data_IF_411540242688
#
_entry.id   IF_411540242688
#
_cell.length_a   1.000
_cell.length_b   1.000
_cell.length_c   1.000
_cell.angle_alpha   90.00
_cell.angle_beta   90.00
_cell.angle_gamma   90.00
#
_symmetry.space_group_name_H-M   'P 1'
#
loop_
_entity.id
_entity.type
_entity.pdbx_description
1 polymer ?
#
# COMPACT_ATOMS: atom_id res chain seq x y z
N UNK A 1 41.98 -16.30 33.93
CA UNK A 1 41.55 -16.87 32.71
C UNK A 1 39.90 -15.45 32.72
N UNK A 2 40.14 -14.33 32.57
CA UNK A 2 39.06 -13.18 32.51
C UNK A 2 39.93 -11.91 31.56
N UNK A 3 40.20 -12.27 30.48
CA UNK A 3 40.87 -11.28 29.57
C UNK A 3 40.63 -11.58 28.06
N UNK A 4 39.64 -12.22 27.77
CA UNK A 4 40.29 -12.66 26.27
C UNK A 4 38.26 -12.63 25.75
N UNK A 5 37.26 -11.79 26.32
CA UNK A 5 35.75 -11.76 26.13
C UNK A 5 35.61 -10.16 25.77
N UNK A 6 36.43 -9.14 25.95
CA UNK A 6 36.34 -7.36 25.55
C UNK A 6 36.77 -7.32 24.41
N UNK A 7 37.37 -8.00 23.24
CA UNK A 7 37.74 -7.46 21.97
C UNK A 7 36.70 -7.93 21.58
N UNK A 8 36.12 -9.13 21.43
CA UNK A 8 34.98 -8.91 20.38
C UNK A 8 33.63 -8.28 20.18
N UNK A 9 33.63 -7.68 21.35
CA UNK A 9 32.29 -6.35 21.22
C UNK A 9 32.54 -5.16 21.05
N UNK A 10 33.83 -4.74 21.27
CA UNK A 10 34.15 -3.39 20.53
C UNK A 10 34.38 -3.26 19.09
N UNK A 11 34.79 -4.85 18.15
CA UNK A 11 34.93 -4.94 17.20
C UNK A 11 33.32 -5.15 16.73
N UNK A 12 32.23 -5.76 17.38
CA UNK A 12 31.10 -5.73 16.97
C UNK A 12 30.18 -4.58 16.73
N UNK A 13 30.27 -3.60 17.78
CA UNK A 13 29.57 -2.42 18.00
C UNK A 13 30.64 -1.39 16.75
N UNK A 14 31.73 -1.57 16.36
CA UNK A 14 32.23 -0.85 15.53
C UNK A 14 31.70 -0.81 13.93
N UNK A 15 31.19 -2.09 14.16
CA UNK A 15 30.38 -2.59 12.50
C UNK A 15 29.20 -2.08 12.10
N UNK A 16 28.10 -1.63 13.64
CA UNK A 16 26.79 -1.34 14.02
C UNK A 16 26.74 0.04 14.02
N UNK A 17 27.98 1.11 13.88
CA UNK A 17 28.35 2.80 14.00
C UNK A 17 28.30 3.39 12.17
N UNK A 18 27.70 3.33 11.32
CA UNK A 18 27.65 4.10 10.30
C UNK A 18 25.91 4.09 10.49
N UNK A 19 25.43 5.14 10.88
CA UNK A 19 24.16 5.92 10.75
C UNK A 19 22.94 5.99 11.61
N UNK A 20 22.46 4.97 12.15
CA UNK A 20 20.32 4.74 12.15
C UNK A 20 20.29 4.43 13.59
N UNK A 21 20.84 4.59 14.91
CA UNK A 21 20.54 4.10 15.67
C UNK A 21 20.49 4.95 17.11
N UNK A 22 19.57 6.46 17.03
CA UNK A 22 19.22 6.65 18.02
C UNK A 22 17.73 6.93 18.11
N UNK A 23 16.83 6.05 17.34
CA UNK A 23 15.56 5.60 17.53
C UNK A 23 15.36 4.55 17.37
N UNK A 24 16.04 3.30 17.18
CA UNK A 24 16.00 2.12 17.60
C UNK A 24 15.40 1.55 18.46
N UNK A 25 16.43 2.29 19.47
CA UNK A 25 16.26 1.42 20.83
C UNK A 25 14.99 1.63 21.48
N UNK A 26 14.49 3.14 21.60
CA UNK A 26 13.09 3.10 22.65
C UNK A 26 12.01 1.77 21.34
N UNK A 27 12.26 1.42 20.36
CA UNK A 27 11.63 0.95 19.52
C UNK A 27 11.55 -0.49 20.04
N UNK A 28 12.99 -1.29 20.70
CA UNK A 28 12.64 -2.86 20.72
C UNK A 28 12.03 -2.69 22.46
N UNK A 29 11.44 -2.00 23.00
CA UNK A 29 11.18 -1.62 24.02
C UNK A 29 9.38 -1.98 24.15
N UNK A 30 8.97 -1.57 23.02
CA UNK A 30 7.37 -1.65 22.61
C UNK A 30 7.15 -3.22 21.50
N UNK A 31 8.23 -3.53 21.43
CA UNK A 31 8.30 -4.89 20.77
C UNK A 31 7.74 -5.97 21.07
N UNK A 32 8.48 -6.51 22.41
CA UNK A 32 7.72 -7.87 23.34
C UNK A 32 6.70 -7.99 23.39
N UNK A 33 5.44 -6.93 22.89
CA UNK A 33 4.42 -7.52 23.69
C UNK A 33 3.89 -7.68 21.61
N UNK A 34 4.35 -7.48 20.69
CA UNK A 34 4.28 -7.98 19.37
C UNK A 34 4.93 -9.57 19.34
N UNK A 35 6.00 -9.56 19.51
CA UNK A 35 6.88 -10.90 19.39
C UNK A 35 5.90 -11.72 20.63
N UNK A 36 5.30 -11.85 21.66
CA UNK A 36 4.24 -12.18 22.07
C UNK A 36 2.85 -12.51 21.74
N UNK A 37 2.46 -12.00 20.81
CA UNK A 37 1.86 -12.17 19.71
C UNK A 37 1.09 -13.13 18.80
N UNK A 38 2.60 -13.66 18.39
CA UNK A 38 2.79 -14.79 17.46
C UNK A 38 3.83 -15.87 17.59
N UNK A 39 3.91 -16.54 18.20
CA UNK A 39 4.58 -17.91 17.90
C UNK A 39 4.54 -17.78 16.47
N UNK A 40 5.92 -17.86 15.94
CA UNK A 40 6.17 -18.00 14.06
C UNK A 40 5.11 -18.31 14.19
N UNK A 41 4.20 -17.53 12.89
CA UNK A 41 2.67 -18.12 12.68
C UNK A 41 3.13 -19.65 11.35
N UNK A 42 2.40 -20.40 11.57
CA UNK A 42 2.45 -20.87 10.45
C UNK A 42 1.87 -20.38 9.02
N UNK A 43 0.62 -20.33 9.42
CA UNK A 43 -0.20 -19.55 7.82
C UNK A 43 -0.41 -18.16 8.12
N UNK A 44 -0.28 -16.93 6.91
CA UNK A 44 -0.55 -15.72 7.35
C UNK A 44 -1.83 -15.33 6.31
N UNK A 45 -3.00 -14.86 6.56
CA UNK A 45 -4.01 -14.09 5.52
C UNK A 45 -3.67 -12.76 4.74
N UNK A 46 -3.57 -12.25 4.18
CA UNK A 46 -2.97 -10.67 3.96
C UNK A 46 -4.47 -9.96 2.88
N UNK A 47 -5.46 -9.66 3.41
CA UNK A 47 -6.72 -9.00 2.37
C UNK A 47 -5.90 -7.72 1.95
N UNK A 48 -6.66 -7.93 0.40
CA UNK A 48 -6.27 -6.55 -0.53
C UNK A 48 -7.12 -6.64 -1.09
N UNK A 49 -7.48 -5.30 -1.74
CA UNK A 49 -8.62 -4.68 -3.12
C UNK A 49 -7.48 -4.33 -4.19
N UNK A 50 -8.05 -4.03 -5.67
CA UNK A 50 -7.50 -3.74 -6.60
C UNK A 50 -8.02 -2.24 -6.77
N UNK A 51 -8.30 -1.89 -5.70
CA UNK A 51 -8.89 -0.35 -6.00
C UNK A 51 -7.82 0.35 -5.70
N UNK A 52 -7.68 1.24 -6.88
CA UNK A 52 -6.66 2.47 -6.35
C UNK A 52 -4.91 2.11 -6.32
N UNK A 53 -4.79 0.42 -6.68
CA UNK A 53 -3.54 0.10 -6.32
C UNK A 53 -2.45 0.01 -4.94
N UNK A 54 -2.74 1.28 -4.46
CA UNK A 54 -2.13 1.51 -3.05
C UNK A 54 -2.32 0.36 -2.39
N UNK A 55 -3.61 -0.03 -1.64
CA UNK A 55 -3.87 -1.11 -1.16
C UNK A 55 -2.99 -2.58 -1.48
N UNK A 56 -3.27 -2.70 -2.68
CA UNK A 56 -2.27 -3.87 -3.10
C UNK A 56 -1.15 -3.87 -3.09
N UNK A 57 -0.28 -3.16 -3.62
CA UNK A 57 1.18 -2.65 -3.22
C UNK A 57 1.38 -2.76 -1.83
N UNK A 58 0.78 -2.44 -0.88
CA UNK A 58 0.85 -2.42 0.46
C UNK A 58 1.36 -3.59 0.53
N UNK A 59 0.19 -4.63 0.58
CA UNK A 59 0.33 -6.06 0.52
C UNK A 59 0.95 -7.11 0.05
N UNK A 60 1.46 -6.13 -1.21
CA UNK A 60 2.52 -7.45 -1.55
C UNK A 60 3.72 -7.12 -0.96
N UNK A 61 4.30 -5.64 -0.29
CA UNK A 61 5.14 -5.66 0.18
C UNK A 61 5.02 -6.28 1.24
N UNK A 62 4.30 -6.28 2.06
CA UNK A 62 4.25 -6.91 3.60
C UNK A 62 4.34 -8.38 3.29
N UNK A 63 3.79 -8.80 2.05
CA UNK A 63 4.67 -10.51 1.83
C UNK A 63 5.76 -10.62 1.41
N UNK A 64 6.45 -9.66 0.58
CA UNK A 64 8.01 -9.89 0.80
C UNK A 64 8.51 -9.70 1.33
N UNK A 65 8.60 -8.44 2.21
CA UNK A 65 9.07 -8.09 4.01
C UNK A 65 8.56 -9.69 4.77
N UNK A 66 7.92 -9.99 4.92
CA UNK A 66 7.61 -11.43 6.17
C UNK A 66 7.87 -12.43 5.39
N UNK A 67 8.16 -12.97 4.12
CA UNK A 67 8.76 -14.00 3.32
C UNK A 67 10.12 -13.95 3.76
N UNK A 68 10.81 -12.70 3.60
CA UNK A 68 12.41 -12.35 3.73
C UNK A 68 12.66 -13.00 5.26
N UNK A 69 12.29 -12.47 6.13
CA UNK A 69 12.04 -12.54 7.78
C UNK A 69 12.12 -13.89 7.96
N UNK A 70 10.54 -14.26 7.85
CA UNK A 70 10.06 -16.02 7.82
C UNK A 70 9.51 -17.02 6.92
N UNK A 71 11.10 -17.68 6.20
CA UNK A 71 10.87 -18.23 4.96
C UNK A 71 9.90 -19.77 5.37
N UNK A 72 9.50 -19.90 6.62
CA UNK A 72 8.90 -20.98 6.64
C UNK A 72 7.18 -20.73 7.23
N UNK A 73 7.03 -19.32 6.87
CA UNK A 73 5.43 -18.90 7.07
C UNK A 73 4.77 -19.36 5.95
N UNK A 74 3.55 -19.88 5.70
CA UNK A 74 2.83 -19.24 4.40
C UNK A 74 1.78 -18.18 4.27
N UNK A 75 2.15 -17.32 3.38
CA UNK A 75 1.87 -16.34 3.21
C UNK A 75 0.60 -16.08 1.97
N UNK A 76 -0.41 -15.93 2.56
CA UNK A 76 -1.88 -16.02 1.41
C UNK A 76 -2.25 -14.68 1.31
N UNK A 77 -2.17 -13.86 -0.31
CA UNK A 77 -2.87 -12.91 -0.62
C UNK A 77 -4.10 -13.15 -1.11
N UNK A 78 -5.30 -12.63 -0.28
CA UNK A 78 -6.36 -12.71 -0.94
C UNK A 78 -6.93 -11.81 -1.25
N UNK A 79 -7.97 -11.81 -2.28
CA UNK A 79 -8.71 -10.67 -3.15
C UNK A 79 -9.54 -10.53 -2.65
N UNK A 80 -10.21 -9.45 -2.19
CA UNK A 80 -11.37 -9.59 -1.14
C UNK A 80 -12.90 -9.89 -1.93
N UNK A 81 -12.37 -9.39 -3.21
CA UNK A 81 -13.77 -9.65 -3.98
C UNK A 81 -13.85 -10.66 -4.45
N UNK A 82 -13.23 -11.88 -4.29
CA UNK A 82 -13.58 -13.29 -4.32
C UNK A 82 -13.76 -14.16 -2.98
N UNK A 83 -13.69 -13.24 -1.79
CA UNK A 83 -13.88 -14.03 -0.68
C UNK A 83 -14.79 -12.80 0.22
N UNK A 84 -15.13 -12.06 -0.21
CA UNK A 84 -16.12 -11.51 0.59
C UNK A 84 -17.60 -12.28 0.76
N UNK A 85 -18.69 -12.77 0.12
CA UNK A 85 -19.21 -13.04 0.68
C UNK A 85 -19.69 -13.95 -0.66
N UNK A 86 -21.36 -13.87 -0.69
CA UNK A 86 -22.67 -14.83 -1.32
C UNK A 86 -22.34 -13.60 -3.12
N UNK A 87 -22.64 -14.03 -4.22
CA UNK A 87 -22.31 -13.19 -4.87
C UNK A 87 -22.97 -11.74 -5.22
N UNK A 88 -24.09 -11.65 -4.83
CA UNK A 88 -25.02 -10.36 -4.01
C UNK A 88 -23.65 -9.45 -3.55
N UNK A 89 -23.27 -9.99 -2.61
CA UNK A 89 -21.96 -8.85 -1.94
C UNK A 89 -21.31 -8.86 -2.70
N UNK A 90 -20.18 -9.50 -3.44
CA UNK A 90 -19.58 -9.76 -4.01
C UNK A 90 -19.37 -8.65 -5.58
N UNK A 91 -21.00 -8.90 -6.00
CA UNK A 91 -21.09 -7.68 -7.11
C UNK A 91 -21.14 -6.89 -6.55
N UNK A 92 -21.87 -6.00 -5.37
CA UNK A 92 -22.23 -4.96 -4.83
C UNK A 92 -20.31 -4.46 -4.54
N UNK A 93 -19.86 -5.02 -3.93
CA UNK A 93 -17.79 -4.57 -3.63
C UNK A 93 -17.17 -4.85 -5.28
N UNK A 94 -17.49 -5.72 -6.15
CA UNK A 94 -16.58 -5.11 -7.50
C UNK A 94 -17.61 -3.92 -8.10
N UNK A 95 -18.83 -3.53 -8.03
CA UNK A 95 -19.07 -2.47 -8.27
C UNK A 95 -18.69 -1.39 -7.63
N UNK A 96 -18.10 -1.09 -6.14
CA UNK A 96 -17.63 -0.01 -5.63
C UNK A 96 -16.56 0.02 -5.86
N UNK A 97 -15.60 -0.99 -6.32
CA UNK A 97 -14.30 -1.09 -6.69
C UNK A 97 -14.45 -0.26 -8.28
N UNK A 98 -15.27 -0.72 -8.67
CA UNK A 98 -15.06 -0.35 -10.56
C UNK A 98 -15.39 1.08 -10.52
N UNK A 99 -16.70 1.91 -9.41
CA UNK A 99 -16.95 3.03 -9.70
C UNK A 99 -15.72 3.54 -9.00
N UNK A 100 -15.02 3.69 -7.81
CA UNK A 100 -13.97 4.16 -7.06
C UNK A 100 -12.59 4.35 -8.58
N UNK A 101 -12.53 2.78 -9.17
CA UNK A 101 -11.50 3.09 -10.02
C UNK A 101 -11.67 3.81 -11.17
N UNK A 102 -12.82 3.96 -11.80
CA UNK A 102 -13.25 4.40 -13.33
C UNK A 102 -13.00 6.52 -12.48
N UNK A 103 -13.78 6.54 -11.17
CA UNK A 103 -13.77 7.84 -11.26
C UNK A 103 -12.94 8.43 -10.52
N UNK A 104 -11.10 8.09 -10.17
CA UNK A 104 -10.00 8.30 -10.06
C UNK A 104 -9.45 9.36 -11.09
N UNK A 105 -9.43 9.02 -12.21
CA UNK A 105 -8.83 9.53 -13.58
C UNK A 105 -10.27 10.95 -14.09
N UNK A 106 -11.40 10.84 -13.90
CA UNK A 106 -12.31 11.56 -15.05
C UNK A 106 -12.41 12.89 -14.38
N UNK A 107 -12.83 13.95 -14.81
CA UNK A 107 -12.81 15.44 -14.31
C UNK A 107 -14.19 15.32 -13.45
N UNK A 108 -15.15 14.54 -13.78
CA UNK A 108 -16.31 14.25 -12.89
C UNK A 108 -16.33 13.28 -11.96
N UNK A 109 -15.31 12.58 -11.75
CA UNK A 109 -15.04 11.84 -10.22
C UNK A 109 -13.70 12.13 -9.14
N UNK A 110 -13.42 13.02 -10.03
CA UNK A 110 -12.66 14.04 -8.98
C UNK A 110 -13.44 14.97 -8.31
N UNK A 111 -14.64 15.78 -9.38
CA UNK A 111 -15.60 16.77 -8.52
C UNK A 111 -16.44 15.90 -7.76
N UNK A 112 -17.06 15.00 -7.74
CA UNK A 112 -17.54 13.87 -7.14
C UNK A 112 -16.52 13.16 -5.93
N UNK A 113 -15.64 13.18 -6.05
CA UNK A 113 -15.01 12.71 -5.07
C UNK A 113 -14.35 13.74 -3.86
N UNK A 114 -13.98 14.86 -4.16
CA UNK A 114 -14.25 16.50 -3.46
C UNK A 114 -15.41 16.75 -3.05
N UNK A 115 -16.32 16.70 -3.27
CA UNK A 115 -17.90 17.32 -3.05
C UNK A 115 -18.75 15.97 -2.21
N UNK A 116 -18.21 14.45 -2.48
CA UNK A 116 -19.15 13.73 -1.92
C UNK A 116 -18.71 12.42 -1.36
N UNK A 117 -17.27 12.26 -1.18
CA UNK A 117 -16.60 11.75 -0.25
C UNK A 117 -17.10 11.31 0.90
N UNK A 118 -17.60 12.35 1.94
CA UNK A 118 -18.29 12.08 2.97
C UNK A 118 -19.37 12.25 3.41
N UNK A 119 -19.93 12.50 2.43
CA UNK A 119 -21.83 12.89 2.20
C UNK A 119 -22.20 12.10 1.71
N UNK A 120 -21.54 11.08 0.75
CA UNK A 120 -22.15 10.02 0.13
C UNK A 120 -21.96 8.89 -0.43
N UNK A 121 -20.42 8.82 -0.79
CA UNK A 121 -19.70 7.51 -0.62
C UNK A 121 -19.82 6.57 1.01
N UNK A 122 -19.33 7.47 1.85
CA UNK A 122 -19.32 6.62 2.86
C UNK A 122 -20.43 6.52 3.66
N UNK A 123 -21.60 7.12 3.52
CA UNK A 123 -23.15 6.64 3.62
C UNK A 123 -23.19 5.40 3.17
N UNK A 124 -22.91 5.53 2.04
CA UNK A 124 -23.08 4.38 0.76
C UNK A 124 -22.32 3.14 1.21
N UNK A 125 -20.91 3.15 1.45
CA UNK A 125 -20.28 2.02 1.80
C UNK A 125 -20.72 1.76 3.46
N UNK A 126 -20.79 2.36 4.55
CA UNK A 126 -21.58 2.40 5.68
C UNK A 126 -22.58 1.10 5.18
N UNK A 127 -23.95 2.25 4.77
CA UNK A 127 -25.10 0.84 4.83
C UNK A 127 -24.72 -0.29 3.77
N UNK A 128 -24.24 -0.41 2.88
CA UNK A 128 -23.24 -1.81 2.48
C UNK A 128 -23.01 -2.70 3.39
N UNK A 129 -21.96 -1.68 3.96
CA UNK A 129 -21.14 -2.92 5.19
C UNK A 129 -22.40 -3.69 6.07
N UNK A 130 -23.42 -2.50 6.39
CA UNK A 130 -24.12 -2.76 7.23
C UNK A 130 -25.26 -4.27 7.23
N UNK A 131 -25.51 -3.89 5.75
CA UNK A 131 -26.52 -4.91 5.39
C UNK A 131 -26.18 -6.01 5.48
N UNK A 132 -24.54 -5.96 4.34
CA UNK A 132 -23.26 -7.73 4.30
C UNK A 132 -23.15 -7.95 5.77
N UNK A 133 -23.34 -7.37 7.18
CA UNK A 133 -23.14 -7.89 8.13
C UNK A 133 -24.38 -8.78 8.74
N UNK A 134 -25.67 -7.81 8.76
CA UNK A 134 -27.03 -8.52 8.66
C UNK A 134 -26.87 -9.51 7.87
N UNK A 135 -26.72 -9.42 6.61
CA UNK A 135 -26.68 -10.74 6.12
C UNK A 135 -25.97 -12.24 6.21
N UNK A 136 -24.67 -11.76 6.64
CA UNK A 136 -23.63 -12.64 7.30
C UNK A 136 -24.03 -13.39 8.94
N UNK A 137 -25.08 -12.47 9.86
CA UNK A 137 -25.78 -12.53 11.02
C UNK A 137 -26.43 -13.92 10.77
N UNK A 138 -27.26 -13.15 9.58
CA UNK A 138 -28.73 -14.64 9.33
C UNK A 138 -28.19 -15.55 8.37
N UNK A 139 -26.90 -16.15 8.12
CA UNK A 139 -26.58 -17.03 6.97
C UNK A 139 -25.12 -16.92 8.56
N UNK A 140 -24.96 -17.30 9.40
CA UNK A 140 -23.71 -17.04 9.74
C UNK A 140 -23.29 -18.80 9.48
N UNK A 141 -23.80 -19.62 9.63
CA UNK A 141 -23.18 -20.96 8.99
C UNK A 141 -22.43 -21.64 7.71
N UNK A 142 -23.51 -20.68 6.93
CA UNK A 142 -23.13 -20.75 5.59
C UNK A 142 -22.40 -19.38 4.74
N UNK A 143 -21.94 -18.69 5.48
CA UNK A 143 -21.74 -17.67 5.00
C UNK A 143 -19.97 -17.97 4.17
N UNK A 144 -19.92 -17.48 3.12
CA UNK A 144 -18.83 -18.14 2.16
C UNK A 144 -17.30 -17.90 2.73
N UNK A 145 -17.25 -16.39 3.14
CA UNK A 145 -15.95 -16.01 4.30
C UNK A 145 -15.92 -16.47 5.62
N UNK A 146 -16.80 -16.92 6.32
CA UNK A 146 -17.02 -18.01 7.16
C UNK A 146 -16.52 -19.22 7.23
N UNK A 147 -17.61 -19.79 6.37
CA UNK A 147 -17.01 -21.38 6.12
C UNK A 147 -15.04 -21.19 5.47
N UNK A 148 -15.07 -20.26 4.69
CA UNK A 148 -13.58 -20.24 4.06
C UNK A 148 -12.42 -19.86 5.23
N UNK A 149 -12.57 -18.80 6.89
CA UNK A 149 -12.01 -18.94 7.76
C UNK A 149 -11.86 -20.30 8.40
N UNK A 150 -12.82 -20.75 8.85
CA UNK A 150 -13.13 -21.77 9.65
C UNK A 150 -12.28 -22.93 9.23
N UNK A 151 -12.11 -23.61 7.59
CA UNK A 151 -11.34 -24.49 6.79
C UNK A 151 -10.26 -23.92 6.35
N UNK A 152 -9.24 -22.82 6.58
CA UNK A 152 -7.92 -21.88 6.22
C UNK A 152 -7.84 -21.90 7.84
N UNK A 153 -8.52 -22.15 8.53
CA UNK A 153 -7.93 -21.81 9.81
C UNK A 153 -6.28 -21.08 9.97
N UNK A 154 -6.29 -19.60 10.00
CA UNK A 154 -4.74 -18.80 9.50
C UNK A 154 -4.91 -18.61 10.74
N UNK A 155 -3.56 -18.53 11.12
CA UNK A 155 -2.63 -17.75 12.04
C UNK A 155 -2.80 -16.67 12.50
N UNK A 156 -2.87 -15.78 11.58
CA UNK A 156 -2.99 -14.31 11.34
C UNK A 156 -3.39 -13.96 10.44
N UNK A 157 -4.81 -12.93 10.55
CA UNK A 157 -5.58 -11.89 9.61
C UNK A 157 -4.86 -10.49 9.47
N UNK A 158 -4.55 -10.13 8.11
CA UNK A 158 -4.13 -9.00 7.67
C UNK A 158 -4.73 -8.75 6.90
N UNK A 159 -5.46 -7.13 7.33
CA UNK A 159 -6.24 -6.05 6.06
C UNK A 159 -5.85 -4.94 5.78
N UNK A 160 -5.19 -4.67 4.29
CA UNK A 160 -5.13 -3.89 3.59
C UNK A 160 -5.99 -2.91 3.53
N UNK A 161 -6.83 -3.16 3.16
CA UNK A 161 -8.05 -2.84 2.48
C UNK A 161 -9.05 -1.65 3.56
N UNK A 162 -9.25 -0.60 3.00
CA UNK A 162 -10.10 0.02 3.69
C UNK A 162 -11.69 -0.11 4.44
N UNK A 163 -12.17 -0.48 2.93
CA UNK A 163 -13.64 -0.35 3.38
C UNK A 163 -14.78 -2.11 3.85
N UNK A 164 -13.63 -2.71 4.61
CA UNK A 164 -14.20 -4.32 4.34
C UNK A 164 -13.98 -5.12 6.34
N UNK A 165 -13.12 -3.89 6.44
CA UNK A 165 -12.58 -4.27 8.09
C UNK A 165 -13.30 -5.09 9.03
N UNK A 166 -14.63 -3.88 9.31
CA UNK A 166 -15.71 -4.73 9.93
C UNK A 166 -16.72 -5.94 9.83
N UNK A 167 -16.37 -5.55 8.23
CA UNK A 167 -16.99 -7.23 7.71
C UNK A 167 -16.12 -8.21 7.84
N UNK A 168 -14.51 -8.69 7.78
CA UNK A 168 -13.93 -9.36 8.07
C UNK A 168 -13.52 -9.83 9.09
N UNK A 169 -13.72 -8.33 10.74
CA UNK A 169 -13.93 -9.04 11.99
C UNK A 169 -14.74 -9.76 12.42
N UNK A 170 -15.98 -9.36 11.86
CA UNK A 170 -17.41 -9.94 12.26
C UNK A 170 -17.39 -11.46 11.42
N UNK A 171 -16.40 -11.72 10.46
CA UNK A 171 -16.49 -13.00 9.88
C UNK A 171 -15.80 -14.21 10.69
N UNK A 172 -14.35 -13.45 11.44
CA UNK A 172 -13.19 -13.50 12.37
C UNK A 172 -13.99 -14.33 13.47
N UNK A 173 -14.59 -13.26 14.07
CA UNK A 173 -15.74 -13.35 15.69
C UNK A 173 -16.67 -14.91 15.45
N UNK A 174 -17.20 -14.75 14.01
CA UNK A 174 -18.00 -16.39 13.72
C UNK A 174 -17.46 -17.50 13.44
N UNK A 175 -16.52 -17.43 12.19
CA UNK A 175 -15.45 -18.06 12.62
C UNK A 175 -15.13 -18.89 13.98
N UNK A 176 -15.14 -18.04 14.84
CA UNK A 176 -14.31 -18.37 15.97
C UNK A 176 -12.61 -18.52 16.28
N UNK A 177 -12.45 -17.62 15.42
CA UNK A 177 -10.91 -17.46 15.16
C UNK A 177 -9.81 -17.19 16.20
N UNK A 178 -9.11 -17.64 16.88
CA UNK A 178 -8.10 -17.16 17.73
C UNK A 178 -7.24 -16.12 16.98
N UNK A 179 -7.13 -15.84 16.06
CA UNK A 179 -5.99 -15.12 14.99
C UNK A 179 -5.82 -13.92 15.45
N UNK A 180 -4.98 -13.05 15.45
CA UNK A 180 -4.64 -11.93 15.99
C UNK A 180 -5.67 -11.38 14.34
N UNK A 181 -6.01 -10.13 14.71
CA UNK A 181 -6.39 -9.43 13.59
C UNK A 181 -5.67 -8.16 13.39
N UNK A 182 -5.50 -7.63 12.34
CA UNK A 182 -4.05 -6.65 11.99
C UNK A 182 -4.85 -5.80 11.02
N UNK A 183 -5.16 -4.46 10.88
CA UNK A 183 -5.63 -3.70 9.64
C UNK A 183 -4.19 -2.76 9.87
N UNK A 184 -3.60 -2.44 8.54
CA UNK A 184 -2.29 -1.86 8.28
C UNK A 184 -3.03 -0.83 7.19
N UNK A 185 -2.84 0.86 7.65
CA UNK A 185 -3.34 1.95 6.83
C UNK A 185 -2.72 1.71 5.73
N UNK A 186 -3.15 2.08 4.56
CA UNK A 186 -2.24 2.20 3.72
C UNK A 186 -2.72 3.40 3.04
N UNK A 187 -3.40 4.49 3.73
CA UNK A 187 -3.75 5.60 2.96
C UNK A 187 -3.22 6.55 4.15
N UNK A 188 -3.26 8.09 3.52
CA UNK A 188 -2.61 9.33 4.23
C UNK A 188 -3.99 10.14 4.47
N UNK A 189 -4.72 9.99 4.06
CA UNK A 189 -6.41 10.64 3.58
C UNK A 189 -7.12 10.42 5.15
N UNK A 190 -7.71 10.78 6.08
CA UNK A 190 -8.29 10.39 7.57
C UNK A 190 -9.67 11.15 7.34
N UNK A 191 -9.89 11.52 6.08
CA UNK A 191 -11.33 11.58 6.17
C UNK A 191 -12.18 10.62 6.32
N UNK A 192 -12.22 9.43 5.30
CA UNK A 192 -12.69 8.21 5.84
C UNK A 192 -12.54 7.57 7.00
N UNK A 193 -12.19 7.91 8.07
CA UNK A 193 -12.26 7.42 9.62
C UNK A 193 -12.86 5.91 9.71
N UNK A 194 -14.03 6.10 9.27
CA UNK A 194 -15.71 4.97 9.32
C UNK A 194 -14.56 4.06 8.53
N UNK A 195 -14.07 3.62 7.74
CA UNK A 195 -13.35 2.46 6.72
C UNK A 195 -12.45 1.85 7.36
N UNK A 196 -11.60 2.79 7.67
CA UNK A 196 -10.14 2.19 8.39
C UNK A 196 -9.93 1.52 9.57
N UNK A 197 -11.68 1.80 10.54
CA UNK A 197 -11.82 1.74 11.91
C UNK A 197 -12.89 1.13 12.08
N UNK A 198 -12.30 -0.43 12.97
CA UNK A 198 -13.56 -1.29 13.32
C UNK A 198 -13.39 -1.01 14.84
N UNK A 199 -14.58 -0.30 15.38
CA UNK A 199 -14.89 0.08 16.55
C UNK A 199 -15.06 -1.13 17.80
N UNK A 200 -15.04 -2.45 17.11
CA UNK A 200 -14.75 -3.62 18.20
C UNK A 200 -13.51 -3.95 19.12
N UNK A 201 -13.63 -4.43 20.01
CA UNK A 201 -12.37 -4.94 21.08
C UNK A 201 -11.04 -5.92 19.98
N UNK A 202 -10.09 -5.34 20.20
CA UNK A 202 -8.90 -6.79 19.98
C UNK A 202 -8.74 -6.78 18.38
N UNK A 203 -9.11 -5.44 17.96
CA UNK A 203 -8.57 -5.20 16.42
C UNK A 203 -6.76 -4.42 16.56
N UNK A 204 -6.27 -4.74 16.38
CA UNK A 204 -4.30 -4.00 16.22
C UNK A 204 -4.24 -3.36 14.84
N UNK A 205 -3.70 -2.19 14.83
CA UNK A 205 -3.76 -1.34 13.35
C UNK A 205 -2.21 -1.01 13.66
N UNK A 206 -1.75 -0.76 12.26
CA UNK A 206 -0.22 -0.83 12.16
C UNK A 206 -0.89 0.87 11.08
N UNK A 207 -0.21 2.07 11.69
CA UNK A 207 -0.78 3.19 11.18
C UNK A 207 0.64 4.11 11.55
N UNK A 208 0.51 4.93 9.89
CA UNK A 208 1.59 6.02 10.42
C UNK A 208 1.18 6.95 11.61
N UNK A 209 2.94 7.17 12.03
CA UNK A 209 2.79 8.06 13.42
C UNK A 209 2.32 9.55 13.02
N UNK A 210 1.87 10.09 12.53
CA UNK A 210 1.19 11.42 11.86
C UNK A 210 0.10 11.74 11.87
N UNK A 211 -0.82 10.47 11.76
CA UNK A 211 -1.78 10.08 11.53
C UNK A 211 -2.58 10.75 12.77
N UNK A 212 -3.68 11.47 12.57
CA UNK A 212 -4.89 11.96 13.54
C UNK A 212 -5.46 10.57 14.27
N UNK A 213 -5.96 9.76 12.95
CA UNK A 213 -6.59 8.74 13.70
C UNK A 213 -5.98 7.33 15.19
N UNK A 214 -5.12 7.70 14.93
CA UNK A 214 -4.15 6.70 15.94
C UNK A 214 -4.91 7.65 17.59
N UNK A 215 -5.24 8.55 17.73
CA UNK A 215 -5.58 9.13 18.76
C UNK A 215 -7.26 8.04 19.19
N UNK A 216 -7.87 7.88 18.16
CA UNK A 216 -9.30 7.06 18.74
C UNK A 216 -9.11 5.49 19.05
N UNK A 217 -7.42 4.66 18.76
CA UNK A 217 -7.07 3.55 19.05
C UNK A 217 -6.64 3.12 20.21
N UNK A 218 -6.76 2.58 21.42
CA UNK A 218 -6.14 2.31 22.49
C UNK A 218 -4.88 1.72 22.64
N UNK A 219 -3.72 2.50 22.99
CA UNK A 219 -2.37 1.76 22.91
C UNK A 219 -1.93 0.85 22.49
N UNK A 220 -2.41 -0.22 23.55
CA UNK A 220 -2.10 -1.75 23.49
C UNK A 220 -2.64 -1.97 22.06
N UNK A 221 -3.51 -1.66 21.53
CA UNK A 221 -3.75 -1.87 19.63
C UNK A 221 -3.37 -0.99 18.60
N UNK A 222 -1.84 -0.45 19.12
CA UNK A 222 -1.49 0.62 18.49
C UNK A 222 -0.29 0.41 18.10
N UNK A 223 0.17 0.70 16.54
CA UNK A 223 1.46 0.00 16.35
C UNK A 223 1.84 1.28 15.58
N UNK A 224 2.51 2.43 15.67
CA UNK A 224 2.89 3.72 14.39
C UNK A 224 3.88 3.61 14.19
N UNK A 225 3.96 3.53 12.74
CA UNK A 225 5.27 3.55 11.88
C UNK A 225 5.44 4.98 10.99
N UNK A 226 6.45 5.16 10.79
CA UNK A 226 6.97 6.43 9.61
C UNK A 226 6.02 6.71 8.46
N UNK A 227 5.74 5.64 7.49
CA UNK A 227 5.44 6.05 6.68
C UNK A 227 4.86 4.36 5.75
N UNK A 228 4.31 4.21 4.64
CA UNK A 228 3.92 2.82 3.84
C UNK A 228 4.78 2.22 4.12
N UNK A 229 4.04 0.88 4.40
CA UNK A 229 5.24 -0.43 4.06
C UNK A 229 5.07 -0.24 1.86
N UNK A 230 6.24 -0.41 1.86
CA UNK A 230 6.85 -0.10 0.92
C UNK A 230 7.99 -1.40 0.40
N UNK A 231 7.70 -1.98 -0.88
CA UNK A 231 9.11 -3.01 -1.02
C UNK A 231 10.00 -2.62 -1.08
N UNK A 232 11.03 -3.41 -0.67
CA UNK A 232 12.42 -3.77 -0.36
C UNK A 232 13.38 -3.06 -1.29
N UNK A 233 13.08 -3.29 -2.45
CA UNK A 233 13.51 -2.51 -3.69
C UNK A 233 13.64 -1.18 -3.84
N UNK A 234 12.63 -0.27 -3.25
CA UNK A 234 13.01 1.02 -3.30
C UNK A 234 13.79 1.31 -2.09
N UNK A 235 14.94 0.70 -1.17
CA UNK A 235 15.76 1.05 -0.72
C UNK A 235 16.26 1.91 -1.15
N UNK A 236 17.09 3.31 -0.87
CA UNK A 236 17.91 4.22 -1.09
C UNK A 236 19.59 3.29 -1.67
N UNK A 237 19.83 3.78 -2.73
CA UNK A 237 20.68 3.34 -3.46
C UNK A 237 21.92 4.62 -2.77
N UNK A 238 23.52 3.87 -3.19
CA UNK A 238 24.65 5.08 -2.76
C UNK A 238 24.85 5.87 -3.40
N UNK A 239 24.55 5.56 -4.85
CA UNK A 239 24.91 5.96 -6.15
C UNK A 239 23.43 5.90 -7.19
N UNK A 240 23.03 7.31 -8.35
CA UNK A 240 22.22 7.19 -9.30
C UNK A 240 22.52 5.92 -9.57
N UNK A 241 21.28 5.26 -10.28
CA UNK A 241 21.44 3.88 -10.98
C UNK A 241 20.78 4.51 -12.50
N UNK A 242 21.63 4.95 -13.70
CA UNK A 242 21.42 6.13 -14.78
C UNK A 242 21.04 4.83 -15.85
N UNK A 243 20.75 3.39 -15.29
CA UNK A 243 20.65 2.03 -16.63
C UNK A 243 19.58 2.41 -17.52
N UNK A 244 18.52 2.71 -16.31
CA UNK A 244 17.44 3.21 -17.35
C UNK A 244 17.08 4.26 -18.52
N UNK A 245 17.89 5.02 -18.41
CA UNK A 245 18.13 5.98 -19.23
C UNK A 245 18.54 6.14 -20.32
N UNK A 246 20.06 4.81 -20.36
CA UNK A 246 20.66 4.28 -21.46
C UNK A 246 19.36 3.48 -22.23
N UNK A 247 18.98 2.78 -21.38
CA UNK A 247 17.75 1.56 -22.18
C UNK A 247 16.86 2.32 -23.12
N UNK A 248 16.19 3.65 -22.19
CA UNK A 248 15.38 4.83 -23.01
C UNK A 248 16.03 5.33 -23.75
N UNK A 249 17.12 5.19 -24.36
CA UNK A 249 18.05 6.29 -25.50
C UNK A 249 17.64 7.54 -24.67
N UNK A 250 17.86 7.86 -23.12
CA UNK A 250 17.89 9.00 -22.79
C UNK A 250 19.56 9.90 -22.77
N UNK A 251 19.44 10.72 -22.06
CA UNK A 251 20.85 11.44 -21.94
C UNK A 251 21.15 11.54 -20.44
N UNK A 252 22.34 10.97 -19.51
CA UNK A 252 22.36 10.77 -18.48
C UNK A 252 22.54 12.34 -18.02
N UNK A 253 23.21 13.05 -18.49
CA UNK A 253 23.58 14.78 -18.02
C UNK A 253 22.42 15.60 -18.23
N UNK A 254 21.30 15.34 -18.70
CA UNK A 254 20.07 15.96 -18.34
C UNK A 254 18.48 15.67 -17.76
N UNK A 255 18.49 17.08 -16.57
CA UNK A 255 17.47 16.22 -15.92
C UNK A 255 16.25 16.07 -16.65
N UNK A 256 15.75 14.84 -15.66
CA UNK A 256 15.07 14.07 -16.19
C UNK A 256 14.24 13.43 -14.94
N UNK A 257 12.52 13.81 -15.78
CA UNK A 257 11.36 13.96 -14.52
C UNK A 257 10.51 12.65 -15.01
N UNK A 258 10.44 11.91 -14.12
CA UNK A 258 9.08 11.11 -13.74
C UNK A 258 8.06 11.05 -13.67
N UNK A 259 6.93 10.90 -15.07
CA UNK A 259 5.46 11.50 -14.60
C UNK A 259 4.39 10.48 -14.40
N UNK A 260 3.69 10.14 -13.22
CA UNK A 260 2.98 9.03 -13.09
C UNK A 260 2.23 9.25 -11.78
N UNK A 261 0.76 8.58 -12.21
CA UNK A 261 -0.59 9.31 -11.48
C UNK A 261 -0.97 7.79 -11.04
N UNK A 262 -0.24 6.96 -10.45
CA UNK A 262 -0.57 5.49 -10.19
C UNK A 262 -0.95 4.83 -11.09
N UNK A 263 -1.97 3.36 -10.99
CA UNK A 263 -2.04 2.36 -11.63
C UNK A 263 -2.78 2.52 -13.09
N UNK A 264 -3.26 4.00 -12.88
CA UNK A 264 -4.44 3.93 -14.36
C UNK A 264 -3.94 5.35 -14.72
N UNK A 265 -2.97 5.88 -14.38
CA UNK A 265 -2.57 7.12 -15.60
C UNK A 265 -3.86 7.97 -14.82
N UNK A 266 -3.38 9.60 -16.15
CA UNK A 266 -4.31 10.70 -15.73
C UNK A 266 -4.08 11.27 -16.97
N UNK A 267 -5.49 11.83 -17.26
CA UNK A 267 -5.27 13.02 -18.80
C UNK A 267 -4.51 14.11 -18.67
N UNK A 268 -4.47 14.24 -17.55
CA UNK A 268 -3.34 16.32 -17.26
C UNK A 268 -1.70 15.52 -17.53
N UNK A 269 -1.22 14.18 -18.01
CA UNK A 269 -0.28 13.99 -18.32
C UNK A 269 -0.10 14.35 -19.97
N UNK A 270 -1.34 14.55 -20.80
CA UNK A 270 -0.88 15.07 -22.34
C UNK A 270 -0.38 16.94 -22.02
N UNK A 271 -0.86 17.31 -21.14
CA UNK A 271 -0.14 18.63 -20.64
C UNK A 271 1.03 18.94 -20.12
N UNK A 272 1.43 18.48 -19.31
CA UNK A 272 2.88 17.74 -19.32
C UNK A 272 3.82 17.38 -20.21
N UNK A 273 3.01 16.69 -21.27
CA UNK A 273 3.63 15.85 -22.39
C UNK A 273 4.30 17.19 -22.81
N UNK A 274 3.40 18.17 -23.64
CA UNK A 274 3.30 19.11 -24.50
C UNK A 274 4.40 20.41 -23.55
N UNK A 275 4.66 20.85 -22.32
CA UNK A 275 5.18 21.31 -21.89
C UNK A 275 7.15 20.22 -21.92
N UNK A 276 6.97 19.54 -22.14
CA UNK A 276 7.89 18.82 -22.16
C UNK A 276 8.46 18.86 -23.68
N UNK A 277 7.75 18.30 -24.86
CA UNK A 277 7.69 18.86 -26.27
C UNK A 277 8.20 20.38 -26.30
N UNK A 278 8.29 21.23 -25.54
CA UNK A 278 8.41 22.52 -26.20
C UNK A 278 10.00 22.74 -25.38
N UNK A 279 9.83 21.88 -24.41
CA UNK A 279 11.60 22.03 -23.74
C UNK A 279 12.24 20.53 -23.76
N UNK A 280 13.12 20.91 -25.11
CA UNK A 280 13.83 19.76 -25.25
C UNK A 280 14.89 19.43 -24.74
N UNK A 281 15.43 20.21 -24.04
CA UNK A 281 16.89 20.33 -22.59
C UNK A 281 15.67 19.64 -21.73
N UNK A 282 14.85 18.98 -21.33
CA UNK A 282 14.21 18.31 -19.76
C UNK A 282 13.82 17.12 -20.50
N UNK A 283 14.08 15.97 -20.03
CA UNK A 283 13.51 14.43 -20.40
C UNK A 283 12.29 14.39 -19.58
N UNK A 284 11.50 13.56 -19.77
CA UNK A 284 10.19 12.89 -19.65
C UNK A 284 10.18 11.63 -19.69
N UNK A 285 9.95 11.03 -18.23
CA UNK A 285 9.48 9.47 -18.47
C UNK A 285 7.97 9.03 -17.66
N UNK A 286 6.98 8.90 -18.61
CA UNK A 286 5.76 8.91 -18.87
C UNK A 286 5.27 7.88 -18.58
N UNK A 287 4.63 6.96 -17.15
CA UNK A 287 4.56 5.99 -16.86
C UNK A 287 3.18 5.77 -16.97
N UNK A 288 1.80 5.28 -17.59
CA UNK A 288 0.62 5.28 -17.58
C UNK A 288 0.01 4.11 -17.30
N UNK A 289 0.25 3.33 -16.87
CA UNK A 289 0.09 2.35 -15.57
C UNK A 289 -0.69 1.21 -16.93
N UNK A 290 -1.82 0.41 -16.26
CA UNK A 290 -3.03 -0.22 -17.21
C UNK A 290 -3.27 0.46 -18.42
N UNK A 291 -3.57 2.00 -18.36
CA UNK A 291 -4.25 2.47 -19.29
C UNK A 291 -3.61 2.45 -20.94
N UNK A 292 -4.09 1.54 -21.70
CA UNK A 292 -3.36 1.42 -22.96
C UNK A 292 -3.49 2.60 -23.85
N UNK A 293 -5.15 3.26 -23.72
CA UNK A 293 -5.37 4.12 -24.28
C UNK A 293 -4.40 5.17 -24.02
N UNK A 294 -4.41 5.56 -23.21
CA UNK A 294 -3.80 6.92 -23.13
C UNK A 294 -2.60 7.00 -23.26
N UNK A 295 -1.73 5.55 -23.18
CA UNK A 295 -0.53 5.26 -23.61
C UNK A 295 -0.65 5.61 -25.25
N UNK A 296 -1.16 5.24 -25.81
CA UNK A 296 -1.23 5.21 -27.05
C UNK A 296 -1.13 6.42 -27.94
N UNK A 297 -1.99 7.49 -26.77
CA UNK A 297 -2.75 8.25 -27.32
C UNK A 297 -1.26 9.53 -27.12
N UNK A 298 -0.50 9.68 -25.76
CA UNK A 298 0.93 10.20 -25.65
C UNK A 298 1.81 9.82 -26.88
N UNK A 299 1.80 8.42 -27.05
CA UNK A 299 2.96 7.80 -27.78
C UNK A 299 2.96 8.83 -28.99
N UNK A 300 2.49 9.28 -29.67
CA UNK A 300 1.71 9.46 -31.11
C UNK A 300 2.16 11.12 -31.07
N UNK A 301 1.89 11.81 -29.44
CA UNK A 301 2.57 13.08 -29.68
C UNK A 301 3.98 13.17 -28.83
N UNK A 302 4.60 11.77 -28.51
CA UNK A 302 5.65 11.99 -27.86
C UNK A 302 6.60 13.04 -28.60
N UNK A 303 7.43 13.66 -28.21
CA UNK A 303 8.95 14.30 -28.57
C UNK A 303 10.22 13.03 -28.39
N UNK A 304 11.23 13.34 -29.07
CA UNK A 304 12.16 12.27 -28.93
C UNK A 304 13.01 12.72 -27.51
N UNK A 305 12.68 13.58 -26.85
CA UNK A 305 13.04 13.60 -24.81
C UNK A 305 11.85 12.80 -23.95
N UNK A 306 10.79 12.62 -24.62
CA UNK A 306 9.86 12.05 -23.69
C UNK A 306 10.26 10.59 -24.17
N UNK A 307 9.44 9.31 -23.23
CA UNK A 307 9.33 8.07 -23.16
C UNK A 307 8.40 7.98 -22.75
N UNK A 308 7.51 7.09 -23.64
CA UNK A 308 5.69 6.57 -22.76
C UNK A 308 5.41 5.00 -22.71
N UNK A 309 5.44 4.58 -21.28
CA UNK A 309 5.61 3.26 -20.89
C UNK A 309 4.17 3.24 -20.67
N UNK A 310 3.66 1.56 -20.52
CA UNK A 310 2.55 1.45 -20.14
C UNK A 310 2.58 0.98 -18.08
N UNK A 311 2.43 -0.26 -18.45
CA UNK A 311 2.77 -0.53 -16.76
C UNK A 311 4.39 -1.44 -16.60
N UNK A 312 4.52 -0.50 -15.24
CA UNK A 312 6.10 -1.68 -15.27
C UNK A 312 6.12 -1.83 -13.77
N UNK A 313 6.93 -3.14 -13.61
CA UNK A 313 7.08 -3.93 -12.28
C UNK A 313 8.21 -3.23 -11.53
N UNK A 314 9.10 -2.47 -12.22
CA UNK A 314 10.41 -2.18 -11.10
C UNK A 314 10.28 -0.31 -11.25
N UNK A 315 9.03 0.02 -10.83
CA UNK A 315 9.39 1.08 -10.54
C UNK A 315 10.33 2.05 -9.66
N UNK A 316 11.36 1.49 -8.74
CA UNK A 316 12.14 1.75 -8.17
C UNK A 316 13.11 2.19 -9.37
N UNK A 317 13.63 1.71 -10.23
CA UNK A 317 14.70 1.87 -11.00
C UNK A 317 14.48 3.06 -11.93
N UNK A 318 13.30 3.54 -12.21
CA UNK A 318 13.21 4.54 -12.81
C UNK A 318 13.16 5.72 -11.95
N UNK A 319 12.33 5.83 -10.50
CA UNK A 319 12.51 6.79 -9.19
C UNK A 319 13.71 6.94 -8.88
N UNK A 320 14.66 5.80 -8.87
CA UNK A 320 16.30 6.07 -9.01
C UNK A 320 16.61 6.98 -10.08
N UNK A 321 16.41 6.49 -11.29
CA UNK A 321 17.18 7.12 -12.29
C UNK A 321 16.84 8.64 -12.51
N UNK A 322 15.75 9.14 -11.84
CA UNK A 322 15.50 10.41 -12.02
C UNK A 322 15.73 11.33 -11.45
N UNK A 323 15.26 12.67 -11.49
CA UNK A 323 15.60 13.86 -10.46
C UNK A 323 14.12 14.70 -10.16
N UNK A 324 13.14 14.54 -10.85
CA UNK A 324 11.86 14.60 -9.98
C UNK A 324 10.63 13.65 -10.23
N UNK A 325 9.89 13.85 -9.64
CA UNK A 325 8.35 12.99 -9.62
C UNK A 325 7.73 13.76 -9.82
N UNK A 326 6.69 13.46 -11.06
CA UNK A 326 5.44 14.44 -11.07
C UNK A 326 4.11 13.97 -10.75
N UNK A 327 3.61 14.04 -10.36
CA UNK A 327 2.14 12.81 -9.80
C UNK A 327 1.13 13.35 -9.17
N UNK A 328 -0.08 12.16 -9.30
CA UNK A 328 -0.79 12.61 -7.58
C UNK A 328 0.10 12.04 -6.37
N UNK A 329 -0.52 12.86 -5.37
CA UNK A 329 0.40 12.38 -4.28
C UNK A 329 -0.81 11.21 -3.76
N UNK A 330 0.13 9.99 -4.38
CA UNK A 330 -0.68 8.58 -3.59
C UNK A 330 0.20 8.36 -2.71
N UNK A 331 -0.31 7.80 -1.24
CA UNK A 331 0.48 7.53 -0.02
C UNK A 331 1.63 6.13 -0.88
N UNK A 332 1.63 5.46 -1.61
CA UNK A 332 2.81 4.84 -1.51
C UNK A 332 3.61 5.48 -2.40
N UNK A 333 3.28 6.20 -3.45
CA UNK A 333 4.10 6.99 -4.12
C UNK A 333 4.89 8.03 -3.62
N UNK A 334 4.40 8.95 -2.84
CA UNK A 334 4.80 9.76 -2.02
C UNK A 334 6.07 9.32 -0.98
N UNK A 335 5.60 7.82 -0.12
CA UNK A 335 5.95 6.82 0.61
C UNK A 335 7.93 6.28 -0.10
N UNK A 336 7.83 5.72 -1.59
CA UNK A 336 8.34 5.64 -2.02
C UNK A 336 9.66 6.70 -2.88
N UNK A 337 9.10 7.85 -3.15
CA UNK A 337 9.83 8.91 -3.38
C UNK A 337 10.16 9.51 -2.23
N UNK A 338 10.36 9.89 -0.93
CA UNK A 338 10.59 10.41 0.20
C UNK A 338 11.59 9.20 0.39
N UNK A 339 11.34 7.83 0.22
CA UNK A 339 12.69 7.10 0.45
C UNK A 339 13.64 6.48 -0.36
N UNK A 340 13.47 6.57 -1.80
CA UNK A 340 14.74 7.28 -2.60
C UNK A 340 15.23 8.27 -2.79
N UNK A 341 14.64 9.22 -1.99
CA UNK A 341 15.26 10.85 -1.76
C UNK A 341 15.05 11.34 -3.44
N UNK A 342 13.72 11.24 -3.76
CA UNK A 342 13.03 12.37 -5.23
C UNK A 342 12.43 13.00 -4.65
N UNK A 343 12.72 14.35 -5.13
CA UNK A 343 11.71 15.23 -5.20
C UNK A 343 9.86 14.86 -5.86
N UNK A 344 9.55 15.63 -5.08
CA UNK A 344 7.85 15.27 -5.80
C UNK A 344 7.39 16.84 -5.71
#
# INVERSE_FOLDING_TARGET
MRKKLKTSLITFLRLVEIVVMKVFLKWILGISSFFALVANPAKIFVFYTDAGGGHKATAFALKEGLNARYPDTQIELIKCSDHIGNFLENARFKGLEKIYTKNLGSPVGRLLNRLYGDYIICPITQTLEFLSRRQMAHFKDNHPLVAYLKQENPDLVISTASFINRHLKTAIDYADLKAPFIVVMSDFDEAQKVMWTNPKNGTHYIIRSGATLKNEISPQYLYPISGMCVRCAFEPLEFKNYRILEELNLKIVKPTALVTFGGYGSQEMGEILQFFNNNPDLQGIFICGTNEKLRSELSKKAFFNSKILGFVNNMHEYMQACHVLVGKPGPGVVTEAVITRLPM
#
